data_IF_966957806586
#
_entry.id   IF_966957806586
#
_cell.length_a   1.000
_cell.length_b   1.000
_cell.length_c   1.000
_cell.angle_alpha   90.00
_cell.angle_beta   90.00
_cell.angle_gamma   90.00
#
_symmetry.space_group_name_H-M   'P 1'
#
loop_
_entity.id
_entity.type
_entity.pdbx_description
1 polymer ?
#
# COMPACT_ATOMS: atom_id res chain seq x y z
N UNK A 1 -24.18 76.60 37.16
CA UNK A 1 -23.22 77.38 36.46
C UNK A 1 -23.22 76.43 35.01
N UNK A 2 -22.15 77.38 34.22
CA UNK A 2 -22.30 77.49 32.52
C UNK A 2 -21.62 76.47 32.24
N UNK A 3 -22.11 76.11 30.71
CA UNK A 3 -22.06 74.93 29.88
C UNK A 3 -20.86 75.84 28.82
N UNK A 4 -20.63 75.19 27.93
CA UNK A 4 -20.27 73.51 26.85
C UNK A 4 -19.76 73.17 26.37
N UNK A 5 -19.92 72.12 25.78
CA UNK A 5 -18.64 71.48 24.49
C UNK A 5 -18.53 72.32 23.56
N UNK A 6 -18.05 72.16 21.74
CA UNK A 6 -17.97 71.26 21.06
C UNK A 6 -16.35 71.67 20.06
N UNK A 7 -16.64 70.44 18.96
CA UNK A 7 -16.04 70.47 17.95
C UNK A 7 -14.83 70.16 17.38
N UNK A 8 -14.29 69.13 16.21
CA UNK A 8 -15.35 69.35 14.87
C UNK A 8 -14.35 68.36 14.02
N UNK A 9 -15.16 67.42 13.23
CA UNK A 9 -15.34 67.16 11.37
C UNK A 9 -13.61 67.06 11.05
N UNK A 10 -13.63 66.68 9.88
CA UNK A 10 -13.88 65.84 9.13
C UNK A 10 -12.99 64.45 8.06
N UNK A 11 -13.62 63.55 7.70
CA UNK A 11 -13.49 63.43 6.26
C UNK A 11 -12.41 63.78 5.60
N UNK A 12 -11.77 63.02 4.95
CA UNK A 12 -11.68 63.04 3.11
C UNK A 12 -10.71 61.53 2.79
N UNK A 13 -11.18 60.32 1.99
CA UNK A 13 -10.36 60.14 1.41
C UNK A 13 -9.41 60.81 0.46
N UNK A 14 -8.58 60.25 -0.75
CA UNK A 14 -7.94 60.82 -1.76
C UNK A 14 -8.33 59.33 -2.58
N UNK A 15 -9.19 59.16 -3.51
CA UNK A 15 -8.75 58.13 -4.81
C UNK A 15 -7.22 58.38 -5.02
N UNK A 16 -6.31 57.20 -5.60
CA UNK A 16 -5.32 57.47 -6.87
C UNK A 16 -5.74 56.70 -7.21
N UNK A 17 -6.68 56.67 -8.76
CA UNK A 17 -6.61 56.39 -9.91
C UNK A 17 -5.03 56.12 -10.44
N UNK A 18 -5.06 54.28 -11.03
CA UNK A 18 -4.96 54.47 -12.50
C UNK A 18 -3.32 54.03 -12.42
N UNK A 19 -4.10 52.20 -13.26
CA UNK A 19 -3.31 51.65 -14.50
C UNK A 19 -2.07 50.60 -13.91
N UNK A 20 -1.77 49.68 -13.74
CA UNK A 20 -0.92 48.38 -14.23
C UNK A 20 -1.74 47.17 -14.45
N UNK A 21 -1.93 47.22 -15.94
CA UNK A 21 -1.88 45.59 -16.89
C UNK A 21 -2.26 44.49 -16.36
N UNK A 22 -2.78 44.03 -17.16
CA UNK A 22 -3.47 42.80 -17.65
C UNK A 22 -2.15 42.05 -18.46
N UNK A 23 -2.10 41.07 -18.18
CA UNK A 23 -1.28 39.98 -18.60
C UNK A 23 -2.42 38.63 -18.53
N UNK A 24 -2.82 38.66 -19.63
CA UNK A 24 -3.24 37.15 -20.27
C UNK A 24 -2.12 36.69 -20.39
N UNK A 25 -2.48 35.19 -19.96
CA UNK A 25 -1.83 33.88 -19.75
C UNK A 25 -2.94 33.24 -20.65
N UNK A 26 -3.01 33.39 -22.47
CA UNK A 26 -3.68 32.18 -22.95
C UNK A 26 -2.63 30.99 -22.85
N UNK A 27 -3.10 30.06 -22.10
CA UNK A 27 -2.92 28.73 -21.99
C UNK A 27 -3.28 27.70 -22.81
N UNK A 28 -2.45 27.50 -24.37
CA UNK A 28 -2.93 26.92 -25.44
C UNK A 28 -3.77 25.66 -24.92
N UNK A 29 -4.97 25.51 -25.74
CA UNK A 29 -5.65 23.96 -25.57
C UNK A 29 -4.54 23.63 -26.32
N UNK A 30 -4.16 21.98 -25.81
CA UNK A 30 -3.29 20.47 -25.95
C UNK A 30 -4.64 19.58 -26.54
N UNK A 31 -5.50 19.39 -27.76
CA UNK A 31 -6.21 18.12 -27.94
C UNK A 31 -6.35 17.19 -26.86
N UNK A 32 -7.30 16.83 -25.84
CA UNK A 32 -7.62 15.63 -25.58
C UNK A 32 -8.55 15.15 -26.68
N UNK A 33 -7.71 14.95 -27.55
CA UNK A 33 -8.61 13.88 -28.33
C UNK A 33 -7.96 12.79 -29.00
N UNK A 34 -8.33 11.68 -28.07
CA UNK A 34 -8.37 10.07 -28.36
C UNK A 34 -8.04 9.23 -27.25
N UNK A 35 -9.36 8.89 -26.47
CA UNK A 35 -9.50 6.91 -26.16
C UNK A 35 -10.78 7.42 -25.58
N UNK A 36 -11.56 7.11 -26.14
CA UNK A 36 -13.01 6.78 -25.82
C UNK A 36 -13.29 5.16 -26.24
N UNK A 37 -13.41 4.14 -25.48
CA UNK A 37 -13.67 2.86 -25.65
C UNK A 37 -12.59 2.37 -26.55
N UNK A 38 -11.92 1.55 -25.15
CA UNK A 38 -11.22 0.40 -24.64
C UNK A 38 -11.40 0.30 -23.50
N UNK A 39 -12.02 -0.83 -22.66
CA UNK A 39 -12.41 -0.90 -21.20
C UNK A 39 -10.86 -1.22 -21.13
N UNK A 40 -10.38 -0.49 -20.34
CA UNK A 40 -8.87 -0.76 -19.52
C UNK A 40 -9.37 -2.15 -18.68
N UNK A 41 -8.12 -3.16 -18.90
CA UNK A 41 -8.70 -4.65 -18.91
C UNK A 41 -8.45 -5.04 -17.44
N UNK A 42 -7.32 -3.96 -16.15
CA UNK A 42 -7.23 -4.01 -15.05
C UNK A 42 -8.17 -3.10 -13.99
N UNK A 43 -9.51 -2.33 -15.01
CA UNK A 43 -10.01 -1.66 -14.18
C UNK A 43 -11.43 -2.60 -13.30
N UNK A 44 -11.84 -3.04 -13.73
CA UNK A 44 -12.66 -3.77 -13.10
C UNK A 44 -11.88 -4.90 -11.74
N UNK A 45 -10.49 -5.67 -12.29
CA UNK A 45 -9.77 -6.32 -11.59
C UNK A 45 -9.52 -5.53 -10.02
N UNK A 46 -8.84 -4.23 -10.56
CA UNK A 46 -7.91 -3.56 -9.59
C UNK A 46 -9.03 -2.54 -8.70
N UNK A 47 -10.81 -2.72 -9.52
CA UNK A 47 -11.55 -1.92 -7.82
C UNK A 47 -11.85 -3.16 -7.53
N UNK A 48 -12.25 -4.62 -8.11
CA UNK A 48 -12.54 -5.71 -6.96
C UNK A 48 -11.04 -5.96 -6.08
N UNK A 49 -10.17 -6.13 -6.43
CA UNK A 49 -8.93 -5.69 -5.69
C UNK A 49 -8.57 -4.83 -4.30
N UNK A 50 -8.66 -3.90 -4.58
CA UNK A 50 -8.89 -2.56 -3.66
C UNK A 50 -9.85 -3.06 -2.73
N UNK A 51 -11.25 -3.43 -3.15
CA UNK A 51 -12.55 -3.48 -2.07
C UNK A 51 -11.90 -4.70 -1.11
N UNK A 52 -11.43 -5.92 -1.54
CA UNK A 52 -10.68 -6.91 -0.84
C UNK A 52 -9.82 -6.54 0.66
N UNK A 53 -9.02 -5.57 -0.31
CA UNK A 53 -8.12 -5.13 0.93
C UNK A 53 -8.51 -4.13 2.14
N UNK A 54 -10.06 -3.52 1.19
CA UNK A 54 -10.18 -2.15 1.95
C UNK A 54 -11.23 -3.46 3.56
N UNK A 55 -11.98 -4.47 2.70
CA UNK A 55 -12.44 -5.27 3.70
C UNK A 55 -12.08 -6.05 4.68
N UNK A 56 -10.98 -6.34 4.48
CA UNK A 56 -9.91 -6.91 5.25
C UNK A 56 -9.35 -5.88 6.65
N UNK A 57 -9.40 -4.63 6.34
CA UNK A 57 -8.91 -3.87 7.43
C UNK A 57 -10.12 -3.11 8.45
N UNK A 58 -11.42 -3.24 7.78
CA UNK A 58 -12.63 -2.75 7.71
C UNK A 58 -13.00 -3.94 9.07
N UNK A 59 -13.00 -4.88 8.55
CA UNK A 59 -13.35 -5.94 9.49
C UNK A 59 -12.30 -6.08 10.68
N UNK A 60 -11.65 -5.32 10.67
CA UNK A 60 -10.42 -5.18 11.64
C UNK A 60 -10.02 -6.49 11.91
N UNK A 61 -9.82 -7.49 11.03
CA UNK A 61 -9.11 -8.96 10.84
C UNK A 61 -7.60 -8.47 11.17
N UNK A 62 -7.14 -7.57 10.42
CA UNK A 62 -5.41 -6.48 10.34
C UNK A 62 -5.63 -5.24 10.67
N UNK A 63 -4.86 -4.54 11.21
CA UNK A 63 -4.47 -2.99 11.25
C UNK A 63 -4.41 -2.41 9.94
N UNK A 64 -3.68 -3.13 9.38
CA UNK A 64 -3.03 -2.44 7.45
C UNK A 64 -2.88 -3.52 6.60
N UNK A 65 -3.21 -3.83 5.66
CA UNK A 65 -2.52 -4.74 4.58
C UNK A 65 -2.53 -3.61 3.25
N UNK A 66 -1.83 -4.46 2.07
CA UNK A 66 -1.73 -3.72 1.05
C UNK A 66 -0.88 -4.71 0.21
N UNK A 67 -1.05 -4.55 -1.51
CA UNK A 67 -0.93 -5.09 -2.18
C UNK A 67 -0.20 -4.35 -3.53
N UNK A 68 1.22 -4.46 -3.78
CA UNK A 68 1.91 -4.07 -5.46
C UNK A 68 1.66 -5.05 -6.34
N UNK A 69 1.22 -4.65 -7.54
CA UNK A 69 1.29 -5.64 -9.06
C UNK A 69 2.09 -4.53 -10.01
N UNK A 70 3.25 -5.16 -10.45
CA UNK A 70 3.68 -5.39 -11.49
C UNK A 70 3.93 -5.91 -12.72
N UNK A 71 4.32 -5.10 -14.06
CA UNK A 71 4.45 -5.80 -15.08
C UNK A 71 5.07 -5.21 -15.76
N UNK A 72 6.59 -5.55 -16.51
CA UNK A 72 7.52 -5.60 -17.48
C UNK A 72 8.03 -4.18 -16.71
N UNK A 73 8.01 -4.22 -15.43
CA UNK A 73 8.36 -3.20 -14.39
C UNK A 73 7.86 -1.95 -14.48
N UNK A 74 6.80 -2.06 -14.69
CA UNK A 74 5.64 -0.99 -13.97
C UNK A 74 4.74 -1.14 -13.31
N UNK A 75 4.10 -0.32 -12.46
CA UNK A 75 3.38 -0.62 -11.30
C UNK A 75 1.88 -0.36 -11.92
N UNK A 76 1.68 -1.81 -12.14
CA UNK A 76 0.25 -1.81 -12.84
C UNK A 76 -0.91 -1.45 -11.75
N UNK A 77 -0.41 -2.22 -10.59
CA UNK A 77 -1.62 -1.75 -9.54
C UNK A 77 -1.08 -1.46 -8.19
N UNK A 78 -1.21 -0.41 -7.31
CA UNK A 78 -0.97 -0.47 -6.06
C UNK A 78 -1.68 -0.09 -5.11
N UNK A 79 -2.26 -0.94 -4.42
CA UNK A 79 -3.09 0.05 -3.51
C UNK A 79 -2.52 -0.43 -1.57
N UNK A 80 -2.72 0.46 -0.81
CA UNK A 80 -2.71 -0.16 0.83
C UNK A 80 -3.80 0.59 1.69
N UNK A 81 -4.36 -0.27 2.52
CA UNK A 81 -4.90 0.34 3.79
C UNK A 81 -4.66 0.54 5.10
N UNK A 82 -5.31 1.07 5.71
CA UNK A 82 -5.15 1.12 7.24
C UNK A 82 -3.99 1.66 7.95
N UNK A 83 -3.13 1.66 9.04
CA UNK A 83 -2.53 2.02 9.94
C UNK A 83 -1.08 1.28 9.88
N UNK A 84 -0.01 2.36 9.59
CA UNK A 84 1.56 1.98 9.73
C UNK A 84 1.81 1.96 11.05
N UNK A 85 1.31 3.12 11.87
CA UNK A 85 1.15 3.31 13.36
C UNK A 85 -0.11 3.76 14.65
N UNK A 86 0.21 3.37 15.34
CA UNK A 86 -1.10 4.45 16.32
C UNK A 86 -2.82 3.21 16.15
N UNK A 87 -2.30 1.77 16.02
CA UNK A 87 -3.52 0.96 15.77
C UNK A 87 -3.69 0.65 17.24
N UNK A 88 -2.63 0.55 18.03
CA UNK A 88 -3.14 0.54 19.85
C UNK A 88 -3.30 1.76 20.71
N UNK A 89 -3.10 2.77 20.01
CA UNK A 89 -3.15 3.92 21.06
C UNK A 89 -1.67 4.50 21.11
N UNK A 90 -0.61 4.02 20.85
CA UNK A 90 0.69 4.38 21.51
C UNK A 90 1.81 5.34 20.40
N UNK A 91 0.92 5.65 19.74
CA UNK A 91 1.29 6.75 19.03
C UNK A 91 0.13 7.75 18.07
N UNK A 92 0.47 8.69 17.20
CA UNK A 92 0.06 9.14 16.17
C UNK A 92 -0.69 8.47 15.54
N UNK A 93 -1.83 8.04 14.95
CA UNK A 93 -2.25 7.48 13.17
C UNK A 93 -1.44 7.62 12.02
N UNK A 94 -0.72 6.63 11.66
CA UNK A 94 -0.49 7.46 10.44
C UNK A 94 -0.68 6.09 9.21
N UNK A 95 -1.09 6.63 8.00
CA UNK A 95 -1.50 6.00 7.12
C UNK A 95 -0.25 4.80 6.64
N UNK A 96 -0.72 3.75 6.06
CA UNK A 96 -0.15 2.66 5.61
C UNK A 96 -0.31 2.48 3.77
N UNK A 97 1.05 3.30 3.60
CA UNK A 97 1.29 3.30 2.01
C UNK A 97 2.20 2.10 1.31
N UNK A 98 1.58 1.83 0.16
CA UNK A 98 2.94 1.18 -0.71
C UNK A 98 4.15 1.36 -0.50
N UNK A 99 4.60 2.32 0.01
CA UNK A 99 5.56 3.08 0.46
C UNK A 99 6.36 3.44 1.29
N UNK A 100 5.11 2.46 2.48
CA UNK A 100 5.61 2.82 3.90
C UNK A 100 6.74 1.14 4.06
N UNK A 101 8.11 1.59 4.96
CA UNK A 101 8.52 0.63 5.03
C UNK A 101 8.17 -0.08 6.40
N UNK A 102 7.64 -1.63 5.92
CA UNK A 102 8.11 -2.15 7.33
C UNK A 102 8.98 -3.07 7.70
N UNK A 103 8.97 -3.68 8.80
CA UNK A 103 9.99 -5.16 8.54
C UNK A 103 9.48 -6.44 8.41
N UNK A 104 10.09 -6.88 6.85
CA UNK A 104 9.76 -7.60 6.47
C UNK A 104 10.33 -9.17 6.58
N UNK A 105 9.54 -9.79 7.89
CA UNK A 105 10.38 -10.74 8.31
C UNK A 105 11.15 -11.88 7.51
N UNK A 106 12.60 -12.32 7.55
CA UNK A 106 13.36 -13.03 7.10
C UNK A 106 13.24 -12.59 5.72
N UNK A 107 12.71 -11.74 5.15
CA UNK A 107 13.07 -11.21 3.52
C UNK A 107 13.94 -9.89 3.61
N UNK A 108 14.81 -9.68 4.09
CA UNK A 108 16.13 -8.73 3.90
C UNK A 108 16.80 -9.29 2.47
N UNK A 109 16.27 -8.21 1.87
CA UNK A 109 16.91 -8.05 0.53
C UNK A 109 18.27 -7.08 1.04
N UNK A 110 19.22 -6.95 0.36
CA UNK A 110 20.19 -6.34 0.31
C UNK A 110 20.13 -4.64 -0.03
N UNK A 111 18.72 -4.01 -0.04
CA UNK A 111 18.62 -2.87 -0.19
C UNK A 111 17.69 -2.24 1.28
N UNK A 112 17.58 -3.57 2.05
CA UNK A 112 16.95 -2.95 3.40
C UNK A 112 17.72 -2.29 4.06
N UNK A 113 17.00 -0.94 4.59
CA UNK A 113 17.92 -0.14 5.70
C UNK A 113 17.35 0.28 6.40
N UNK A 114 17.90 0.50 7.79
CA UNK A 114 17.28 1.01 9.07
C UNK A 114 16.66 2.47 8.98
N UNK A 115 15.34 2.50 8.81
CA UNK A 115 14.70 3.31 8.28
C UNK A 115 13.05 3.54 9.83
N UNK A 116 12.30 4.32 9.54
CA UNK A 116 11.06 4.09 10.28
C UNK A 116 10.25 3.26 9.56
N UNK A 117 9.55 2.29 10.32
CA UNK A 117 8.84 1.35 9.17
C UNK A 117 7.42 1.16 10.31
N UNK A 118 6.60 0.16 9.71
CA UNK A 118 5.21 0.30 10.36
C UNK A 118 5.81 -0.77 11.56
N UNK A 119 4.61 -0.21 12.28
CA UNK A 119 4.65 -1.10 13.51
C UNK A 119 3.83 -2.53 13.15
N UNK A 120 4.58 -3.49 14.01
CA UNK A 120 3.46 -4.82 14.16
C UNK A 120 2.52 -5.08 15.25
N UNK A 121 1.66 -5.57 14.66
CA UNK A 121 0.68 -5.35 15.49
C UNK A 121 0.11 -7.21 15.87
N UNK A 122 0.02 -7.56 17.23
CA UNK A 122 -0.95 -8.86 17.55
C UNK A 122 -2.28 -8.04 18.53
N UNK A 123 -3.50 -9.14 17.67
CA UNK A 123 -5.03 -9.43 18.94
C UNK A 123 -5.51 -10.31 19.31
N UNK A 124 -5.29 -10.48 20.59
CA UNK A 124 -6.22 -11.24 20.56
C UNK A 124 -7.87 -11.44 20.73
N UNK A 125 -8.81 -12.47 20.79
CA UNK A 125 -10.30 -12.35 20.64
C UNK A 125 -10.72 -11.30 20.94
N UNK A 126 -11.82 -10.71 20.60
CA UNK A 126 -12.50 -9.36 21.05
C UNK A 126 -11.53 -7.77 22.07
N UNK A 127 -9.91 -8.44 21.82
CA UNK A 127 -8.99 -7.32 22.31
C UNK A 127 -9.00 -6.29 21.77
N UNK A 128 -8.45 -4.84 22.39
CA UNK A 128 -7.29 -4.08 21.91
C UNK A 128 -6.12 -4.44 20.63
N UNK A 129 -5.56 -4.48 19.65
CA UNK A 129 -4.39 -4.07 19.09
C UNK A 129 -3.33 -4.19 20.03
N UNK A 130 -1.95 -4.94 20.42
CA UNK A 130 -1.13 -4.76 21.32
C UNK A 130 0.00 -4.40 19.98
N UNK A 131 0.97 -3.71 20.29
CA UNK A 131 2.48 -3.59 20.10
C UNK A 131 3.36 -5.15 20.18
N UNK A 132 3.75 -6.01 19.11
CA UNK A 132 4.78 -7.05 19.13
C UNK A 132 5.81 -6.71 18.73
N UNK A 133 5.93 -6.02 18.13
CA UNK A 133 7.77 -5.54 17.89
C UNK A 133 7.49 -3.69 17.22
N UNK A 134 8.86 -3.09 17.55
CA UNK A 134 8.93 -1.79 17.39
C UNK A 134 9.75 -1.87 15.99
N UNK A 135 9.34 -0.91 14.94
CA UNK A 135 9.71 -0.63 14.01
C UNK A 135 11.57 -0.35 13.62
N UNK A 136 11.70 0.14 14.67
CA UNK A 136 13.16 0.33 14.31
C UNK A 136 14.04 -1.00 15.13
N UNK A 137 13.89 -2.17 15.04
CA UNK A 137 14.73 -3.54 15.80
C UNK A 137 14.82 -3.73 14.38
N UNK A 138 14.08 -3.82 13.22
CA UNK A 138 14.38 -4.29 12.19
C UNK A 138 15.01 -3.82 10.62
N UNK A 139 15.61 -4.49 9.70
CA UNK A 139 15.40 -3.73 8.71
C UNK A 139 14.03 -3.62 7.42
N UNK A 140 13.75 -2.62 7.08
CA UNK A 140 12.36 -2.24 6.66
C UNK A 140 12.54 -2.09 5.01
N UNK A 141 11.36 -2.75 4.29
CA UNK A 141 11.79 -2.61 3.42
C UNK A 141 9.70 -2.19 2.52
N UNK A 142 9.57 -1.49 1.38
CA UNK A 142 7.97 -1.20 1.06
C UNK A 142 7.45 -2.44 0.55
N UNK A 143 6.36 -2.01 -0.24
CA UNK A 143 5.70 -3.37 -0.62
C UNK A 143 6.28 -3.07 -2.10
N UNK A 144 5.89 -1.34 -2.94
CA UNK A 144 7.18 -1.47 -3.85
C UNK A 144 8.64 -2.12 -4.08
N UNK A 145 9.36 -1.83 -3.36
CA UNK A 145 10.79 -2.26 -3.32
C UNK A 145 10.76 -3.80 -3.11
N UNK A 146 9.79 -4.49 -2.47
CA UNK A 146 9.53 -5.99 -2.13
C UNK A 146 9.39 -6.81 -3.77
N UNK A 147 8.19 -5.89 -4.49
CA UNK A 147 7.62 -6.25 -5.73
C UNK A 147 9.21 -6.02 -6.71
N UNK A 148 10.09 -5.24 -6.40
CA UNK A 148 11.09 -4.95 -7.81
C UNK A 148 12.05 -6.08 -6.96
N UNK A 149 12.21 -6.00 -5.96
CA UNK A 149 13.21 -7.46 -5.73
C UNK A 149 12.74 -8.59 -6.02
N UNK A 150 11.47 -9.07 -6.03
CA UNK A 150 11.48 -10.41 -6.00
C UNK A 150 11.11 -10.61 -8.09
N UNK A 151 11.21 -9.76 -8.87
CA UNK A 151 11.87 -10.00 -10.26
C UNK A 151 13.01 -10.75 -10.33
N UNK A 152 13.80 -10.13 -9.61
CA UNK A 152 15.53 -10.41 -9.40
C UNK A 152 15.87 -11.36 -8.81
N UNK A 153 15.04 -11.74 -7.58
CA UNK A 153 15.38 -13.06 -7.52
C UNK A 153 14.66 -14.29 -8.17
N UNK A 154 13.60 -13.87 -8.84
CA UNK A 154 13.02 -14.66 -9.89
C UNK A 154 13.77 -15.40 -10.86
N UNK A 155 14.74 -14.00 -11.27
CA UNK A 155 16.10 -14.38 -12.68
C UNK A 155 16.83 -14.92 -11.90
N UNK A 156 17.37 -15.00 -11.13
CA UNK A 156 18.53 -15.35 -10.27
C UNK A 156 18.27 -16.31 -9.78
N UNK A 157 18.29 -18.27 -9.87
CA UNK A 157 18.40 -19.08 -9.42
C UNK A 157 19.53 -19.23 -8.43
N UNK A 158 19.86 -18.29 -7.39
CA UNK A 158 20.89 -18.31 -6.79
C UNK A 158 20.20 -17.52 -5.39
N UNK A 159 18.93 -17.02 -5.15
CA UNK A 159 18.05 -16.37 -4.06
C UNK A 159 17.74 -17.47 -3.33
N UNK A 160 19.10 -17.51 -2.11
CA UNK A 160 19.01 -18.47 -0.87
C UNK A 160 17.24 -18.51 -0.37
N UNK A 161 16.35 -19.33 0.16
CA UNK A 161 15.27 -19.27 0.37
C UNK A 161 14.15 -19.72 -0.40
N UNK A 162 14.45 -19.04 -1.57
CA UNK A 162 13.41 -18.82 -2.52
C UNK A 162 12.84 -20.17 -2.71
N UNK A 163 11.86 -19.86 -2.61
CA UNK A 163 9.99 -20.83 -3.18
C UNK A 163 9.86 -20.88 -4.20
N UNK A 164 9.82 -22.05 -4.88
CA UNK A 164 9.64 -22.29 -6.25
C UNK A 164 7.94 -22.99 -5.93
N UNK A 165 6.97 -22.32 -6.09
CA UNK A 165 5.34 -22.90 -6.74
C UNK A 165 5.10 -23.83 -8.42
N UNK A 166 5.27 -24.87 -8.51
CA UNK A 166 4.94 -24.89 -10.09
C UNK A 166 3.62 -24.44 -10.43
N UNK A 167 2.88 -24.30 -11.47
CA UNK A 167 1.44 -23.90 -12.03
C UNK A 167 0.60 -24.39 -10.93
N UNK A 168 0.88 -26.05 -11.18
CA UNK A 168 -0.12 -26.93 -10.33
C UNK A 168 -0.22 -27.25 -9.06
N UNK A 169 0.87 -26.86 -8.40
CA UNK A 169 0.81 -26.54 -6.89
C UNK A 169 1.29 -25.26 -6.34
N UNK A 170 1.01 -24.03 -7.21
CA UNK A 170 0.78 -22.54 -6.68
C UNK A 170 -0.67 -21.99 -6.25
N UNK A 171 0.07 -21.14 -5.18
CA UNK A 171 -1.12 -20.16 -4.10
C UNK A 171 -2.44 -19.73 -5.26
N UNK A 172 -1.19 -19.35 -6.80
CA UNK A 172 -2.57 -18.55 -7.81
C UNK A 172 -2.57 -19.87 -8.67
N UNK A 173 -3.61 -20.52 -8.77
CA UNK A 173 -3.28 -21.33 -9.53
C UNK A 173 -3.10 -21.42 -11.40
N UNK A 174 -2.29 -22.25 -12.17
CA UNK A 174 -2.30 -22.14 -13.20
C UNK A 174 -0.96 -21.32 -13.61
N UNK A 175 -0.51 -20.27 -12.52
CA UNK A 175 1.07 -19.56 -12.66
C UNK A 175 1.81 -20.12 -11.36
N UNK A 176 2.86 -19.75 -12.25
CA UNK A 176 4.16 -20.37 -11.62
C UNK A 176 4.58 -19.30 -11.50
N UNK A 177 5.08 -19.52 -9.59
CA UNK A 177 5.38 -18.47 -9.11
C UNK A 177 7.16 -19.00 -8.21
N UNK A 178 7.74 -17.59 -8.09
CA UNK A 178 9.06 -17.75 -7.82
C UNK A 178 9.03 -16.64 -6.86
N UNK A 179 9.47 -17.02 -5.79
CA UNK A 179 9.94 -15.53 -4.70
C UNK A 179 10.03 -16.85 -3.03
N UNK A 180 8.89 -15.39 -2.26
CA UNK A 180 8.97 -15.59 -0.69
C UNK A 180 8.06 -15.61 -0.07
N UNK A 181 7.17 -16.27 0.89
CA UNK A 181 6.69 -15.46 2.17
C UNK A 181 7.13 -15.75 3.43
N UNK A 182 6.75 -14.70 4.27
CA UNK A 182 7.43 -14.77 4.99
C UNK A 182 6.46 -14.48 6.64
N UNK A 183 6.58 -14.66 7.48
CA UNK A 183 6.06 -14.89 8.93
C UNK A 183 6.59 -14.25 10.09
N UNK A 184 6.62 -13.27 10.83
CA UNK A 184 7.16 -12.51 11.89
C UNK A 184 6.04 -12.10 12.39
N UNK A 185 6.07 -12.13 13.97
CA UNK A 185 5.72 -10.96 14.99
C UNK A 185 4.17 -10.60 14.22
N UNK A 186 3.67 -11.02 13.91
CA UNK A 186 2.64 -10.98 13.39
C UNK A 186 2.27 -10.50 12.11
N UNK A 187 3.42 -9.93 11.66
CA UNK A 187 3.02 -9.83 9.88
C UNK A 187 3.15 -11.03 9.22
N UNK A 188 2.11 -10.98 8.41
CA UNK A 188 2.63 -11.87 7.29
C UNK A 188 2.72 -10.93 6.27
N UNK A 189 3.35 -11.46 5.00
CA UNK A 189 3.76 -10.67 3.79
C UNK A 189 4.53 -11.72 2.83
N UNK A 190 4.65 -11.20 1.46
CA UNK A 190 4.97 -12.22 0.21
C UNK A 190 5.52 -11.44 -0.99
N UNK A 191 6.37 -12.14 -1.42
CA UNK A 191 7.07 -11.14 -2.79
C UNK A 191 7.11 -12.60 -3.90
N UNK A 192 6.29 -12.48 -5.18
CA UNK A 192 6.94 -13.37 -5.91
C UNK A 192 7.02 -13.01 -7.50
N UNK A 193 7.81 -13.38 -8.31
CA UNK A 193 7.63 -12.95 -9.61
C UNK A 193 7.15 -14.26 -10.24
N UNK A 194 6.32 -13.90 -11.80
CA UNK A 194 5.72 -14.66 -12.25
C UNK A 194 6.22 -14.80 -13.43
N UNK A 195 6.78 -15.90 -13.94
CA UNK A 195 7.74 -15.39 -15.19
C UNK A 195 7.26 -15.19 -16.36
N UNK A 196 6.41 -16.19 -17.01
CA UNK A 196 5.49 -16.31 -17.85
C UNK A 196 4.09 -14.86 -18.23
N UNK A 197 4.33 -14.16 -17.39
CA UNK A 197 3.48 -13.32 -17.44
C UNK A 197 4.48 -11.56 -17.64
N UNK A 198 5.91 -12.04 -17.30
CA UNK A 198 6.72 -10.95 -16.40
C UNK A 198 6.08 -10.05 -15.85
N UNK A 199 5.60 -10.22 -14.59
CA UNK A 199 4.88 -9.61 -13.59
C UNK A 199 5.40 -10.06 -12.49
N UNK A 200 4.68 -8.95 -11.63
CA UNK A 200 5.43 -9.14 -10.27
C UNK A 200 4.58 -8.93 -8.94
N UNK A 201 4.04 -9.38 -8.27
CA UNK A 201 3.23 -8.70 -7.36
C UNK A 201 4.63 -9.11 -5.52
N UNK A 202 3.99 -8.18 -5.03
CA UNK A 202 4.36 -7.94 -3.30
C UNK A 202 3.03 -7.92 -2.49
N UNK A 203 2.78 -8.09 -1.53
CA UNK A 203 1.78 -7.86 -0.17
C UNK A 203 2.48 -7.97 1.19
N UNK A 204 1.50 -7.34 2.27
CA UNK A 204 1.77 -7.36 3.36
C UNK A 204 0.50 -7.16 4.11
N UNK A 205 0.50 -7.76 5.80
CA UNK A 205 -0.27 -7.27 6.74
C UNK A 205 0.29 -7.05 7.50
N UNK A 206 0.39 -5.88 8.19
CA UNK A 206 0.78 -5.31 9.19
C UNK A 206 0.58 -6.08 11.28
N UNK A 207 0.07 -6.62 10.98
CA UNK A 207 -0.97 -7.78 12.32
C UNK A 207 -1.86 -8.59 11.74
N UNK A 208 -2.08 -9.30 12.90
CA UNK A 208 -3.37 -10.07 12.63
C UNK A 208 -4.05 -10.57 14.29
N UNK A 209 -5.30 -10.62 13.49
CA UNK A 209 -6.09 -11.48 15.26
C UNK A 209 -5.97 -12.95 15.16
N UNK A 210 -6.41 -13.70 16.50
CA UNK A 210 -6.24 -14.67 16.43
C UNK A 210 -6.72 -15.66 14.75
N UNK A 211 -8.38 -15.60 14.72
CA UNK A 211 -8.70 -16.03 13.53
C UNK A 211 -8.13 -15.86 12.42
N UNK A 212 -7.67 -14.19 11.92
CA UNK A 212 -6.42 -14.53 11.16
C UNK A 212 -5.39 -14.81 10.65
N UNK A 213 -4.68 -15.70 11.49
CA UNK A 213 -3.58 -16.25 11.93
C UNK A 213 -4.03 -18.15 11.27
N UNK A 214 -5.34 -18.26 11.15
CA UNK A 214 -5.59 -19.74 11.14
C UNK A 214 -5.04 -20.29 9.85
N UNK A 215 -4.67 -21.55 9.65
CA UNK A 215 -4.10 -21.63 7.80
C UNK A 215 -5.41 -21.86 7.31
N UNK A 216 -5.48 -21.54 6.29
CA UNK A 216 -6.63 -21.30 5.11
C UNK A 216 -6.01 -22.69 4.39
N UNK A 217 -8.06 -23.33 4.33
CA UNK A 217 -8.21 -24.46 3.61
C UNK A 217 -7.71 -24.51 2.03
N UNK A 218 -7.55 -23.33 1.60
CA UNK A 218 -7.01 -23.01 0.23
C UNK A 218 -5.58 -23.43 -0.02
N UNK A 219 -4.60 -22.90 0.37
CA UNK A 219 -3.51 -23.51 0.38
C UNK A 219 -2.28 -23.46 1.46
N UNK A 220 -1.39 -24.29 1.85
CA UNK A 220 -0.99 -24.31 2.92
C UNK A 220 0.02 -22.83 3.72
N UNK A 221 0.25 -22.24 2.62
CA UNK A 221 1.69 -21.00 2.95
C UNK A 221 0.45 -19.99 2.80
N UNK A 222 -0.78 -19.81 2.89
CA UNK A 222 -1.78 -19.11 3.33
C UNK A 222 -2.13 -19.02 4.56
N UNK A 223 -2.43 -17.57 5.37
CA UNK A 223 -3.18 -17.47 6.42
C UNK A 223 -4.52 -16.92 5.98
N UNK A 224 -5.96 -17.59 6.94
CA UNK A 224 -6.92 -16.73 6.70
C UNK A 224 -6.99 -15.10 5.81
N UNK A 225 -6.16 -14.43 7.35
CA UNK A 225 -5.52 -12.82 6.76
C UNK A 225 -5.11 -12.35 5.74
N UNK A 226 -4.82 -13.48 4.63
CA UNK A 226 -3.94 -12.89 3.70
C UNK A 226 -4.49 -13.72 2.30
N UNK A 227 -5.89 -14.35 2.31
CA UNK A 227 -6.34 -15.00 1.36
C UNK A 227 -6.84 -14.23 0.70
N UNK A 228 -7.49 -12.74 1.24
CA UNK A 228 -7.89 -11.85 -0.06
C UNK A 228 -7.09 -11.36 -0.43
N UNK A 229 -5.51 -11.40 -0.61
CA UNK A 229 -4.34 -10.66 -1.16
C UNK A 229 -3.79 -11.50 -1.73
N UNK A 230 -4.10 -12.79 -1.81
CA UNK A 230 -3.85 -13.84 -2.56
C UNK A 230 -5.00 -14.05 -3.63
N UNK A 231 -6.24 -13.75 -3.14
CA UNK A 231 -7.60 -13.73 -4.11
C UNK A 231 -7.48 -12.42 -4.82
N UNK A 232 -7.10 -11.60 -4.68
CA UNK A 232 -6.69 -10.21 -5.05
C UNK A 232 -5.30 -9.84 -6.40
N UNK A 233 -4.27 -11.25 -6.08
CA UNK A 233 -3.53 -11.26 -6.59
C UNK A 233 -3.77 -12.32 -8.23
N UNK A 234 -4.50 -13.05 -7.91
CA UNK A 234 -4.50 -14.16 -8.79
C UNK A 234 -5.81 -13.01 -9.66
N UNK A 235 -6.71 -12.45 -9.63
CA UNK A 235 -7.73 -11.38 -10.13
C UNK A 235 -6.80 -10.52 -10.88
N UNK A 236 -5.83 -9.75 -10.43
CA UNK A 236 -5.26 -9.22 -11.33
C UNK A 236 -4.28 -9.60 -12.42
N UNK A 237 -3.69 -10.99 -11.67
CA UNK A 237 -2.12 -11.59 -12.50
C UNK A 237 -3.43 -12.17 -13.91
N UNK A 238 -4.78 -12.44 -13.47
CA UNK A 238 -5.27 -13.46 -15.06
C UNK A 238 -6.05 -12.01 -15.69
N UNK A 239 -5.43 -11.14 -15.53
CA UNK A 239 -5.66 -9.66 -16.33
C UNK A 239 -4.76 -9.49 -17.38
N UNK A 240 -3.66 -9.49 -16.87
CA UNK A 240 -2.33 -9.13 -17.76
C UNK A 240 -1.78 -10.16 -18.85
#
# INVERSE_FOLDING_TARGET
MKLPAPCARASLAPMFTRRAVLTSLSGLALSACAHRSGADPLRIPAASARRRIEDLVYSAMVPAAGLVVRRRGEVVFAHAEGLAQGAAGEADRAPFTPETPFCAAGFAPPAAARAPAATLYTREDEGAWQVQANAADCLSVSLLSLAIFARRAGQSQEFPGAQIHTAEASPVPGVKLIGHHGEACGLYSAAFHAPQLDAEFAFAVTGTSVSGRERSSHHPVMVKATEPLWAAAETLLAAL
#
